data_IF_852646210995
#
_entry.id   IF_852646210995
#
_cell.length_a   1.000
_cell.length_b   1.000
_cell.length_c   1.000
_cell.angle_alpha   90.00
_cell.angle_beta   90.00
_cell.angle_gamma   90.00
#
_symmetry.space_group_name_H-M   'P 1'
#
loop_
_entity.id
_entity.type
_entity.pdbx_description
1 polymer ?
#
# COMPACT_ATOMS: atom_id res chain seq x y z
N UNK A 1 5.94 -14.07 -12.34
CA UNK A 1 6.81 -14.74 -11.41
C UNK A 1 6.74 -13.52 -9.93
N UNK A 2 6.41 -13.99 -9.16
CA UNK A 2 6.57 -13.03 -7.81
C UNK A 2 7.66 -13.34 -6.42
N UNK A 3 8.07 -12.72 -5.51
CA UNK A 3 8.74 -13.33 -4.46
C UNK A 3 7.86 -13.80 -3.25
N UNK A 4 9.03 -13.83 -2.04
CA UNK A 4 8.44 -14.26 -0.82
C UNK A 4 8.92 -13.83 0.45
N UNK A 5 9.45 -12.51 0.41
CA UNK A 5 10.14 -12.18 1.24
C UNK A 5 9.65 -11.33 2.26
N UNK A 6 8.06 -10.47 1.65
CA UNK A 6 6.85 -9.98 2.16
C UNK A 6 6.11 -11.11 2.83
N UNK A 7 4.72 -10.25 2.88
CA UNK A 7 3.10 -11.41 3.16
C UNK A 7 3.33 -11.20 0.98
N UNK A 8 1.63 -11.77 1.06
CA UNK A 8 1.03 -11.60 -0.16
C UNK A 8 0.36 -10.67 0.10
N UNK A 9 0.32 -9.92 -0.87
CA UNK A 9 -0.72 -8.35 -1.41
C UNK A 9 -1.56 -8.83 -2.44
N UNK A 10 -2.01 -9.97 -2.56
CA UNK A 10 -3.30 -10.72 -3.23
C UNK A 10 -4.40 -9.97 -2.46
N UNK A 11 -5.46 -9.71 -3.46
CA UNK A 11 -6.61 -9.16 -2.61
C UNK A 11 -6.62 -7.95 -1.52
N UNK A 12 -5.66 -7.28 -1.20
CA UNK A 12 -5.28 -6.57 -0.58
C UNK A 12 -6.31 -5.47 0.16
N UNK A 13 -6.88 -4.69 -1.25
CA UNK A 13 -8.31 -3.65 -0.85
C UNK A 13 -9.15 -4.53 -0.34
N UNK A 14 -9.45 -5.68 -1.15
CA UNK A 14 -10.75 -6.57 -1.47
C UNK A 14 -10.81 -6.85 0.61
N UNK A 15 -9.56 -7.18 1.12
CA UNK A 15 -9.68 -8.15 1.79
C UNK A 15 -9.67 -7.07 2.93
N UNK A 16 -9.30 -5.94 3.20
CA UNK A 16 -9.49 -4.76 4.05
C UNK A 16 -10.75 -4.00 3.68
N UNK A 17 -11.83 -4.53 2.55
CA UNK A 17 -13.02 -3.78 2.90
C UNK A 17 -13.37 -2.52 2.15
N UNK A 18 -11.98 -2.39 1.32
CA UNK A 18 -11.99 -1.17 0.31
C UNK A 18 -13.43 -1.17 -0.81
N UNK A 19 -14.27 -0.72 -0.92
CA UNK A 19 -14.97 -1.04 -1.79
C UNK A 19 -15.05 0.48 -2.36
N UNK A 20 -14.88 1.34 -2.10
CA UNK A 20 -14.72 2.45 -2.92
C UNK A 20 -13.45 3.45 -1.98
N UNK A 21 -12.26 3.96 -2.73
CA UNK A 21 -11.27 4.07 -2.15
C UNK A 21 -11.61 5.91 -1.77
N UNK A 22 -12.67 6.58 -2.32
CA UNK A 22 -12.63 8.12 -2.51
C UNK A 22 -13.82 7.87 -1.08
N UNK A 23 -14.30 6.76 -0.38
CA UNK A 23 -15.11 7.34 0.93
C UNK A 23 -14.37 7.28 2.22
N UNK A 24 -15.14 8.16 3.33
CA UNK A 24 -14.50 8.48 4.06
C UNK A 24 -14.36 7.07 4.88
N UNK A 25 -15.09 5.98 5.08
CA UNK A 25 -14.56 4.67 5.53
C UNK A 25 -13.37 4.01 4.63
N UNK A 26 -12.88 4.13 3.69
CA UNK A 26 -11.63 3.68 3.33
C UNK A 26 -10.47 4.53 3.55
N UNK A 27 -10.60 5.59 4.53
CA UNK A 27 -9.58 7.19 4.73
C UNK A 27 -8.45 5.90 5.47
N UNK A 28 -8.91 5.11 6.05
CA UNK A 28 -7.65 4.99 7.55
C UNK A 28 -6.62 3.46 6.89
N UNK A 29 -7.48 3.25 5.42
CA UNK A 29 -6.97 2.14 4.97
C UNK A 29 -5.77 2.93 3.66
N UNK A 30 -6.00 3.92 3.27
CA UNK A 30 -5.02 5.04 2.38
C UNK A 30 -4.01 5.33 3.10
N UNK A 31 -4.41 6.41 4.33
CA UNK A 31 -3.44 6.63 5.17
C UNK A 31 -1.98 5.39 5.65
N UNK A 32 -2.62 4.53 6.01
CA UNK A 32 -1.48 3.19 6.62
C UNK A 32 -1.12 2.97 5.21
N UNK A 33 -1.84 2.41 4.59
CA UNK A 33 -1.11 1.70 2.93
C UNK A 33 -0.22 2.78 2.82
N UNK A 34 -0.36 4.15 2.17
CA UNK A 34 1.12 5.14 2.08
C UNK A 34 1.58 5.37 3.35
N UNK A 35 1.56 5.28 4.59
CA UNK A 35 2.46 5.61 5.50
C UNK A 35 3.35 3.95 5.38
N UNK A 36 3.27 2.86 4.98
CA UNK A 36 3.47 1.70 5.16
C UNK A 36 4.82 1.99 3.49
N UNK A 37 4.34 2.32 2.65
CA UNK A 37 5.35 2.15 1.45
C UNK A 37 5.98 3.43 1.94
N UNK A 38 5.83 5.07 2.07
CA UNK A 38 6.58 5.93 2.34
C UNK A 38 7.36 5.79 3.34
N UNK A 39 7.16 4.99 4.59
CA UNK A 39 8.18 4.70 5.57
C UNK A 39 7.58 3.53 6.36
N UNK A 40 8.16 2.19 6.26
CA UNK A 40 7.78 1.32 6.43
C UNK A 40 7.84 0.73 8.22
N UNK A 41 9.08 1.41 8.27
CA UNK A 41 9.85 1.13 10.01
C UNK A 41 9.34 2.17 10.93
N UNK A 42 8.78 3.20 10.74
CA UNK A 42 7.47 3.85 11.64
C UNK A 42 6.03 2.98 11.43
N UNK A 43 6.08 2.20 11.51
CA UNK A 43 4.75 1.02 11.65
C UNK A 43 5.28 -0.09 12.42
N UNK A 44 6.62 -0.74 11.61
CA UNK A 44 6.77 -1.76 12.01
C UNK A 44 8.86 -1.71 12.76
N UNK A 45 9.35 -1.75 13.66
CA UNK A 45 11.12 -1.38 13.50
C UNK A 45 11.52 -2.53 12.82
N UNK A 46 13.05 -2.23 12.55
CA UNK A 46 13.51 -2.67 11.72
C UNK A 46 12.77 -3.87 10.40
N UNK A 47 11.98 -3.32 9.92
CA UNK A 47 10.90 -3.38 8.79
C UNK A 47 11.93 -3.38 7.25
N UNK A 48 12.13 -4.96 7.41
CA UNK A 48 12.79 -5.31 5.73
C UNK A 48 12.25 -4.81 4.41
N UNK A 49 11.25 -4.23 4.64
CA UNK A 49 10.75 -3.54 3.68
C UNK A 49 11.47 -1.28 3.79
N UNK A 50 11.48 -1.72 2.01
CA UNK A 50 12.17 -0.34 2.29
C UNK A 50 11.43 0.97 2.73
N UNK A 51 12.12 2.49 3.27
CA UNK A 51 11.46 3.09 3.38
C UNK A 51 11.54 4.30 2.27
N UNK A 52 10.50 3.76 1.37
CA UNK A 52 10.84 3.94 0.02
C UNK A 52 10.47 5.54 -0.56
N UNK A 53 9.46 6.19 0.05
CA UNK A 53 9.27 7.72 0.36
C UNK A 53 10.31 8.65 1.28
N UNK A 54 10.38 8.46 2.28
CA UNK A 54 11.41 8.63 3.26
C UNK A 54 13.14 8.50 2.33
N UNK A 55 13.25 7.64 1.88
CA UNK A 55 14.61 7.28 1.34
C UNK A 55 14.87 8.08 0.09
N UNK A 56 13.85 8.93 -0.72
CA UNK A 56 14.09 9.36 -2.25
C UNK A 56 13.68 8.06 -3.00
N UNK A 57 13.40 7.10 -2.38
CA UNK A 57 13.51 5.98 -4.48
C UNK A 57 12.28 6.24 -4.91
N UNK A 58 11.16 6.64 -4.13
CA UNK A 58 10.29 6.52 -4.86
C UNK A 58 8.99 8.56 -4.70
N UNK A 59 9.00 8.74 -5.53
CA UNK A 59 8.57 10.29 -5.06
C UNK A 59 7.03 10.03 -5.41
N UNK A 60 5.82 11.17 -4.92
CA UNK A 60 5.06 11.36 -4.04
C UNK A 60 3.79 10.74 -5.38
N UNK A 61 3.76 10.72 -6.74
CA UNK A 61 3.20 10.23 -7.75
C UNK A 61 3.06 8.74 -7.74
N UNK A 62 4.66 8.35 -7.60
CA UNK A 62 4.42 7.14 -7.58
C UNK A 62 4.10 6.16 -6.18
N UNK A 63 3.89 6.89 -5.54
CA UNK A 63 3.26 5.85 -4.40
C UNK A 63 2.05 6.31 -3.90
N UNK A 64 1.70 7.55 -4.94
CA UNK A 64 -0.43 7.42 -5.41
C UNK A 64 -0.17 6.11 -6.20
N UNK A 65 0.24 6.26 -7.20
CA UNK A 65 -0.28 4.61 -8.04
C UNK A 65 -0.04 3.50 -7.44
N UNK A 66 1.22 3.44 -6.48
CA UNK A 66 1.16 2.13 -5.68
C UNK A 66 0.02 2.02 -5.07
N UNK A 67 -0.42 3.00 -4.25
CA UNK A 67 -1.65 2.54 -3.17
C UNK A 67 -3.08 2.38 -3.72
N UNK A 68 -3.03 3.46 -5.36
CA UNK A 68 -4.41 2.33 -6.39
C UNK A 68 -3.93 1.40 -6.85
N UNK A 69 -2.66 1.05 -7.24
CA UNK A 69 -2.79 -0.28 -7.90
C UNK A 69 -3.29 -1.20 -5.88
N UNK A 70 -2.97 -1.39 -4.72
CA UNK A 70 -3.06 -1.97 -4.08
C UNK A 70 -4.50 -2.02 -3.52
N UNK A 71 -5.28 -0.81 -3.30
CA UNK A 71 -6.40 -0.20 -3.11
C UNK A 71 -8.08 -0.24 -3.58
N UNK A 72 -7.67 -0.14 -5.01
CA UNK A 72 -8.45 0.07 -6.08
C UNK A 72 -9.40 -1.23 -6.51
N UNK A 73 -10.68 -1.21 -6.03
CA UNK A 73 -11.45 -2.31 -6.69
C UNK A 73 -11.70 -2.46 -8.12
N UNK A 74 -11.13 -1.84 -8.90
CA UNK A 74 -10.81 -2.36 -10.85
C UNK A 74 -9.43 -2.81 -10.93
N UNK A 75 -8.57 -2.69 -9.64
CA UNK A 75 -6.64 -2.96 -9.73
C UNK A 75 -6.97 -4.26 -9.83
N UNK A 76 -6.49 -4.81 -10.67
CA UNK A 76 -5.96 -6.31 -10.93
C UNK A 76 -5.90 -7.19 -9.60
N UNK A 77 -5.28 -6.44 -8.67
CA UNK A 77 -4.89 -7.16 -7.53
C UNK A 77 -6.13 -7.62 -6.61
N UNK A 78 -6.66 -6.45 -6.80
CA UNK A 78 -8.17 -7.04 -6.28
C UNK A 78 -9.88 -7.58 -6.82
N UNK A 79 -9.23 -8.61 -8.24
CA UNK A 79 -9.78 -8.98 -9.02
C UNK A 79 -10.05 -10.66 -8.50
#
# INVERSE_FOLDING_TARGET
SFGTIGPSLYNYGKLRGVTNPASPEAKPMLEYTWGKIWNSKAYNACSNMPRAGHAGILNEQQVRHIVALLLDPQSPVNK
#
